data_IF_407960596351
#
_entry.id   IF_407960596351
#
_cell.length_a   1.000
_cell.length_b   1.000
_cell.length_c   1.000
_cell.angle_alpha   90.00
_cell.angle_beta   90.00
_cell.angle_gamma   90.00
#
_symmetry.space_group_name_H-M   'P 1'
#
loop_
_entity.id
_entity.type
_entity.pdbx_description
1 polymer ?
2 polymer ?
3 polymer ?
4 non-polymer ?
5 water ?
#
loop_
_entity_poly.entity_id
_entity_poly.type
_entity_poly.pdbx_seq_one_letter_code
_entity_poly.pdbx_strand_id
1 'polydeoxyribonucleotide' '(DA)(DG)(DA)(DT)(DT)(DG)(DT)(DT)(DT)(DA)(DT)(DT)(DG)(DA)(DG)(DA)' ?
2 'polydeoxyribonucleotide' '(DT)(DC)(DT)(DC)(DA)(DA)(DT)(DA)(DA)(DA)(DC)(DA)(DA)(DT)(DC)(DT)' ?
#
# COMPACT_ATOMS: atom_id res chain seq x y z
N UNK C 5 6.52 -26.60 7.47
CA UNK C 5 6.90 -26.74 6.03
C UNK C 5 6.20 -25.62 5.28
N UNK C 6 6.85 -25.11 4.22
CA UNK C 6 6.45 -23.88 3.48
C UNK C 6 5.73 -24.15 2.13
N UNK C 7 4.96 -23.16 1.63
CA UNK C 7 4.03 -23.35 0.49
C UNK C 7 4.10 -22.22 -0.54
N UNK C 8 4.18 -22.60 -1.82
CA UNK C 8 4.23 -21.66 -2.93
C UNK C 8 2.85 -21.13 -3.32
N UNK C 9 2.69 -19.81 -3.27
CA UNK C 9 1.54 -19.09 -3.79
C UNK C 9 1.98 -18.41 -5.07
N UNK C 10 1.03 -18.16 -5.96
CA UNK C 10 1.28 -17.58 -7.26
C UNK C 10 0.88 -16.12 -7.22
N UNK C 11 1.71 -15.28 -7.86
CA UNK C 11 1.49 -13.85 -7.94
C UNK C 11 0.09 -13.57 -8.48
N UNK C 12 -0.73 -12.76 -7.78
CA UNK C 12 -2.03 -12.34 -8.31
C UNK C 12 -1.87 -11.40 -9.50
N UNK C 13 -2.90 -11.26 -10.37
CA UNK C 13 -2.75 -10.46 -11.59
C UNK C 13 -3.01 -8.95 -11.40
N UNK C 14 -2.19 -8.29 -10.58
CA UNK C 14 -2.30 -6.85 -10.32
C UNK C 14 -0.93 -6.16 -10.28
N UNK C 15 -0.84 -5.02 -10.96
CA UNK C 15 0.31 -4.12 -10.86
C UNK C 15 0.32 -3.52 -9.47
N UNK C 16 1.44 -2.88 -9.09
CA UNK C 16 1.49 -2.20 -7.81
C UNK C 16 0.54 -0.99 -7.74
N UNK C 17 0.37 -0.30 -8.88
CA UNK C 17 -0.65 0.75 -8.96
C UNK C 17 -1.98 0.14 -8.53
N UNK C 18 -2.38 -0.96 -9.18
CA UNK C 18 -3.65 -1.63 -8.91
C UNK C 18 -3.75 -2.10 -7.48
N UNK C 19 -2.68 -2.72 -6.97
CA UNK C 19 -2.66 -3.21 -5.61
C UNK C 19 -2.89 -2.05 -4.62
N UNK C 20 -2.08 -0.99 -4.74
CA UNK C 20 -2.17 0.18 -3.84
C UNK C 20 -3.54 0.83 -3.94
N UNK C 21 -4.00 1.05 -5.17
CA UNK C 21 -5.29 1.66 -5.44
C UNK C 21 -6.42 0.89 -4.77
N UNK C 22 -6.39 -0.43 -4.89
CA UNK C 22 -7.43 -1.26 -4.30
C UNK C 22 -7.43 -1.15 -2.80
N UNK C 23 -6.23 -1.20 -2.20
CA UNK C 23 -6.05 -1.05 -0.77
C UNK C 23 -6.67 0.24 -0.26
N UNK C 24 -6.39 1.34 -0.96
CA UNK C 24 -6.92 2.65 -0.59
C UNK C 24 -8.42 2.75 -0.75
N UNK C 25 -8.94 2.24 -1.88
CA UNK C 25 -10.37 2.31 -2.21
C UNK C 25 -11.20 1.58 -1.18
N UNK C 26 -10.72 0.41 -0.77
CA UNK C 26 -11.34 -0.41 0.24
C UNK C 26 -11.39 0.28 1.62
N UNK C 27 -10.40 1.14 1.93
CA UNK C 27 -10.27 1.71 3.26
C UNK C 27 -11.44 2.64 3.60
N UNK C 28 -11.93 2.63 4.86
CA UNK C 28 -13.11 3.40 5.25
C UNK C 28 -12.94 4.91 5.16
N UNK C 29 -11.69 5.38 5.32
CA UNK C 29 -11.36 6.81 5.21
C UNK C 29 -10.90 7.22 3.81
N UNK C 30 -10.74 6.24 2.90
CA UNK C 30 -10.11 6.43 1.58
C UNK C 30 -8.64 6.83 1.70
N UNK C 31 -8.00 6.37 2.77
CA UNK C 31 -6.58 6.60 2.99
C UNK C 31 -5.96 5.57 3.95
N UNK C 32 -4.70 5.24 3.67
CA UNK C 32 -3.94 4.28 4.44
C UNK C 32 -2.53 4.74 4.59
N UNK C 33 -1.93 4.36 5.72
CA UNK C 33 -0.50 4.46 5.91
C UNK C 33 0.20 3.43 5.03
N UNK C 34 1.50 3.61 4.85
CA UNK C 34 2.31 2.67 4.11
C UNK C 34 2.21 1.25 4.69
N UNK C 35 2.31 1.14 6.01
CA UNK C 35 2.31 -0.16 6.67
C UNK C 35 0.93 -0.81 6.62
N UNK C 36 -0.12 0.02 6.60
CA UNK C 36 -1.49 -0.47 6.42
C UNK C 36 -1.69 -1.03 5.02
N UNK C 37 -1.08 -0.37 4.02
CA UNK C 37 -1.07 -0.86 2.65
C UNK C 37 -0.42 -2.25 2.61
N UNK C 38 0.79 -2.37 3.18
CA UNK C 38 1.48 -3.65 3.31
C UNK C 38 0.56 -4.68 3.91
N UNK C 39 -0.05 -4.35 5.06
CA UNK C 39 -0.94 -5.28 5.76
C UNK C 39 -2.07 -5.81 4.88
N UNK C 40 -2.83 -4.90 4.27
CA UNK C 40 -3.95 -5.25 3.39
C UNK C 40 -3.49 -6.22 2.31
N UNK C 41 -2.37 -5.90 1.66
CA UNK C 41 -1.81 -6.69 0.58
C UNK C 41 -1.43 -8.11 1.04
N UNK C 42 -0.69 -8.20 2.14
CA UNK C 42 -0.24 -9.49 2.70
C UNK C 42 -1.42 -10.32 3.21
N UNK C 43 -2.34 -9.69 3.93
CA UNK C 43 -3.51 -10.36 4.45
C UNK C 43 -4.25 -11.07 3.33
N UNK C 44 -4.35 -10.40 2.18
CA UNK C 44 -5.20 -10.85 1.11
C UNK C 44 -4.47 -11.78 0.14
N UNK C 45 -3.25 -11.42 -0.22
CA UNK C 45 -2.47 -12.15 -1.20
C UNK C 45 -1.24 -12.75 -0.53
N UNK C 46 -1.30 -14.04 -0.12
CA UNK C 46 -0.21 -14.66 0.61
C UNK C 46 1.09 -14.73 -0.17
N UNK C 47 1.02 -14.58 -1.50
CA UNK C 47 2.22 -14.49 -2.31
C UNK C 47 3.15 -13.42 -1.72
N UNK C 48 2.57 -12.36 -1.17
CA UNK C 48 3.32 -11.20 -0.70
C UNK C 48 3.83 -11.29 0.74
N UNK C 49 3.73 -12.47 1.35
CA UNK C 49 4.33 -12.73 2.65
C UNK C 49 5.82 -13.05 2.53
N UNK C 50 6.29 -13.31 1.31
CA UNK C 50 7.74 -13.44 1.06
C UNK C 50 8.32 -12.22 0.35
N UNK C 51 9.65 -12.14 0.40
CA UNK C 51 10.44 -11.16 -0.33
C UNK C 51 9.96 -9.75 -0.05
N UNK C 52 9.52 -9.53 1.18
CA UNK C 52 8.93 -8.27 1.60
C UNK C 52 9.90 -7.11 1.41
N UNK C 53 11.20 -7.38 1.49
CA UNK C 53 12.22 -6.37 1.28
C UNK C 53 12.04 -5.70 -0.08
N UNK C 54 12.04 -6.49 -1.15
CA UNK C 54 11.97 -5.91 -2.49
C UNK C 54 10.59 -5.38 -2.85
N UNK C 55 9.52 -6.15 -2.64
CA UNK C 55 8.20 -5.68 -3.09
C UNK C 55 7.73 -4.42 -2.36
N UNK C 56 8.16 -4.26 -1.11
CA UNK C 56 7.84 -3.07 -0.35
C UNK C 56 8.65 -1.88 -0.85
N UNK C 57 9.87 -2.14 -1.33
CA UNK C 57 10.68 -1.11 -1.97
C UNK C 57 9.97 -0.62 -3.23
N UNK C 58 9.42 -1.57 -4.00
CA UNK C 58 8.61 -1.28 -5.17
C UNK C 58 7.38 -0.42 -4.81
N UNK C 59 6.63 -0.82 -3.77
CA UNK C 59 5.47 -0.07 -3.29
C UNK C 59 5.82 1.38 -3.00
N UNK C 60 6.86 1.56 -2.16
CA UNK C 60 7.34 2.88 -1.80
C UNK C 60 7.71 3.72 -3.03
N UNK C 61 8.43 3.10 -3.97
CA UNK C 61 8.77 3.69 -5.26
C UNK C 61 7.50 4.11 -6.04
N UNK C 62 6.49 3.24 -6.02
CA UNK C 62 5.23 3.50 -6.74
C UNK C 62 4.50 4.71 -6.19
N UNK C 63 4.44 4.83 -4.86
CA UNK C 63 3.72 5.93 -4.20
C UNK C 63 4.34 7.27 -4.53
N UNK C 64 5.66 7.30 -4.57
CA UNK C 64 6.38 8.52 -4.83
C UNK C 64 6.44 8.80 -6.31
N UNK C 65 6.84 7.79 -7.09
CA UNK C 65 7.05 7.93 -8.53
C UNK C 65 5.77 8.34 -9.30
N UNK C 66 4.65 7.72 -8.95
CA UNK C 66 3.40 7.95 -9.66
C UNK C 66 2.58 9.10 -9.07
N UNK C 67 2.17 10.04 -9.94
CA UNK C 67 1.37 11.23 -9.57
C UNK C 67 -0.04 10.87 -9.06
N UNK C 68 -0.49 9.63 -9.31
CA UNK C 68 -1.81 9.20 -8.87
C UNK C 68 -1.93 8.92 -7.34
N UNK C 69 -0.82 8.96 -6.61
CA UNK C 69 -0.87 8.79 -5.16
C UNK C 69 -0.44 10.08 -4.46
N UNK C 70 -1.26 10.49 -3.50
CA UNK C 70 -1.18 11.78 -2.84
C UNK C 70 -0.96 11.56 -1.34
N UNK C 71 0.06 12.23 -0.79
CA UNK C 71 0.39 12.16 0.62
C UNK C 71 -0.50 13.09 1.41
N UNK C 72 -1.21 12.54 2.40
CA UNK C 72 -2.04 13.31 3.31
C UNK C 72 -1.31 13.36 4.65
N UNK C 73 -1.04 14.55 5.23
CA UNK C 73 -0.32 14.64 6.50
C UNK C 73 -1.27 14.32 7.63
N UNK C 74 -0.72 13.89 8.77
CA UNK C 74 -1.52 13.59 9.94
C UNK C 74 -1.81 14.93 10.58
N UNK C 75 -2.95 15.02 11.30
CA UNK C 75 -3.28 16.22 12.08
C UNK C 75 -2.12 16.60 12.99
N UNK C 76 -1.91 17.91 13.28
CA UNK C 76 -0.93 18.31 14.29
C UNK C 76 -1.18 17.58 15.61
N UNK C 77 -2.44 17.62 16.08
CA UNK C 77 -2.82 17.05 17.38
C UNK C 77 -3.22 15.55 17.34
N UNK C 78 -2.85 14.85 16.26
CA UNK C 78 -2.99 13.40 16.15
C UNK C 78 -1.74 12.84 15.46
N UNK C 79 -0.53 13.08 16.02
CA UNK C 79 0.72 12.69 15.36
C UNK C 79 0.97 11.19 15.35
N UNK C 80 1.83 10.74 14.42
CA UNK C 80 2.17 9.33 14.29
C UNK C 80 3.23 9.09 13.24
N UNK C 81 3.44 7.82 12.89
CA UNK C 81 4.51 7.35 12.02
C UNK C 81 4.10 7.41 10.54
N UNK C 82 4.73 8.32 9.79
CA UNK C 82 4.42 8.48 8.37
C UNK C 82 3.12 9.23 8.15
N UNK C 83 2.79 9.42 6.87
CA UNK C 83 1.58 10.10 6.44
C UNK C 83 0.60 9.06 5.91
N UNK C 84 -0.63 9.49 5.64
CA UNK C 84 -1.57 8.67 4.91
C UNK C 84 -1.31 8.85 3.44
N UNK C 85 -1.75 7.85 2.67
CA UNK C 85 -1.70 7.91 1.24
C UNK C 85 -3.11 7.75 0.71
N UNK C 86 -3.55 8.71 -0.11
CA UNK C 86 -4.80 8.61 -0.82
C UNK C 86 -4.61 8.71 -2.33
N UNK C 87 -5.71 8.53 -3.08
CA UNK C 87 -5.73 8.66 -4.52
C UNK C 87 -5.82 10.11 -4.96
N UNK C 88 -4.97 10.49 -5.91
CA UNK C 88 -5.02 11.82 -6.48
C UNK C 88 -6.43 12.00 -7.03
N UNK C 89 -7.06 13.19 -6.88
CA UNK C 89 -8.43 13.38 -7.37
C UNK C 89 -8.63 13.33 -8.90
N UNK C 90 -7.58 13.06 -9.68
CA UNK C 90 -7.47 13.36 -11.13
C UNK C 90 -8.79 13.41 -11.91
X LIG D 1 3.04 11.10 -5.58
#
# INVERSE_FOLDING_TARGET
>C
KTYRRSYTHAKPPYSYISLITMAIQQSPNKMLTLSEIYQWIMDLFPFYRQNQQRWQNSIRHSLSFNDCFLKVPRSPDKPGKGSFWTLHPDSGNMFENGCYLRRQKRFKCEKQLALKEAAGAAGSG
>D hetero
1 K K
#
